data_IF_142113693423
#
_entry.id   IF_142113693423
#
_cell.length_a   1.000
_cell.length_b   1.000
_cell.length_c   1.000
_cell.angle_alpha   90.00
_cell.angle_beta   90.00
_cell.angle_gamma   90.00
#
_symmetry.space_group_name_H-M   'P 1'
#
loop_
_entity.id
_entity.type
_entity.pdbx_description
1 polymer ?
#
# COMPACT_ATOMS: atom_id res chain seq x y z
N UNK A 1 -0.24 -20.93 1.76
CA UNK A 1 1.00 -20.95 1.30
C UNK A 1 1.73 -20.20 0.36
N UNK A 2 2.37 -19.78 0.77
CA UNK A 2 2.86 -18.55 -0.72
C UNK A 2 3.62 -17.26 0.09
N UNK A 3 4.33 -16.79 -0.98
CA UNK A 3 5.09 -15.13 -0.97
C UNK A 3 4.56 -14.33 -0.88
N UNK A 4 4.39 -13.44 -0.28
CA UNK A 4 3.88 -11.86 -0.30
C UNK A 4 4.44 -11.16 -0.42
N UNK A 5 4.73 -10.36 -1.68
CA UNK A 5 5.18 -8.88 -2.28
C UNK A 5 4.44 -7.70 -1.75
N UNK A 6 5.13 -7.05 -0.64
CA UNK A 6 4.64 -5.68 -0.23
C UNK A 6 5.24 -4.55 -0.78
N UNK A 7 4.23 -3.90 -1.98
CA UNK A 7 4.82 -2.43 -2.42
C UNK A 7 5.28 -1.70 -1.51
N UNK A 8 6.32 -1.10 -2.07
CA UNK A 8 6.80 0.21 -1.44
C UNK A 8 5.64 1.47 -1.48
N UNK A 9 5.65 2.21 -0.98
CA UNK A 9 4.56 3.52 -0.95
C UNK A 9 5.38 4.73 -0.29
N UNK A 10 4.33 5.72 -0.56
CA UNK A 10 4.74 7.26 -0.49
C UNK A 10 3.51 7.64 -0.01
N UNK A 11 2.75 8.62 1.14
CA UNK A 11 1.56 9.45 0.93
C UNK A 11 1.31 10.12 0.09
N UNK A 12 1.89 10.61 -1.02
CA UNK A 12 1.82 11.83 -1.84
C UNK A 12 1.24 11.75 -3.22
N UNK A 13 -0.29 12.58 -3.15
CA UNK A 13 -1.47 11.86 -4.20
C UNK A 13 -0.66 12.72 -5.69
N UNK A 14 0.50 13.05 -5.65
CA UNK A 14 0.99 14.41 -6.99
C UNK A 14 2.18 13.11 -7.51
N UNK A 15 1.29 12.31 -8.86
CA UNK A 15 2.33 11.97 -9.86
C UNK A 15 3.45 12.65 -9.78
N UNK A 16 3.31 13.40 -10.17
CA UNK A 16 4.55 14.67 -10.71
C UNK A 16 5.92 14.61 -9.90
N UNK A 17 5.21 14.90 -7.99
CA UNK A 17 6.51 14.39 -7.30
C UNK A 17 7.45 13.89 -7.21
N UNK A 18 8.64 14.21 -7.27
CA UNK A 18 9.67 13.55 -7.64
C UNK A 18 10.29 12.25 -7.15
N UNK A 19 9.60 12.24 -5.89
CA UNK A 19 9.72 11.00 -4.62
C UNK A 19 8.26 10.18 -4.95
N UNK A 20 7.54 10.60 -5.30
CA UNK A 20 6.26 9.98 -5.68
C UNK A 20 6.74 9.00 -6.89
N UNK A 21 7.00 10.19 -8.21
CA UNK A 21 7.43 9.05 -9.27
C UNK A 21 8.39 8.11 -8.96
N UNK A 22 9.21 8.23 -8.77
CA UNK A 22 10.26 7.11 -8.06
C UNK A 22 9.93 5.91 -7.13
N UNK A 23 9.04 6.10 -6.82
CA UNK A 23 8.30 5.21 -5.68
C UNK A 23 7.56 4.50 -7.01
N UNK A 24 6.77 5.01 -8.06
CA UNK A 24 6.05 4.32 -8.63
C UNK A 24 6.26 3.32 -9.51
N UNK A 25 7.81 3.63 -9.86
CA UNK A 25 9.10 2.77 -10.76
C UNK A 25 8.88 1.59 -9.63
N UNK A 26 9.06 1.88 -8.45
CA UNK A 26 9.68 0.88 -7.56
C UNK A 26 8.43 -0.33 -6.93
N UNK A 27 7.26 0.21 -7.55
CA UNK A 27 5.97 -0.37 -7.11
C UNK A 27 5.80 -0.99 -8.33
N UNK A 28 6.06 -0.54 -9.62
CA UNK A 28 6.33 -1.58 -10.81
C UNK A 28 6.55 -2.33 -11.02
N UNK A 29 8.13 -2.58 -10.24
CA UNK A 29 9.38 -3.25 -10.51
C UNK A 29 8.84 -4.80 -9.12
N UNK A 30 7.72 -4.47 -8.24
CA UNK A 30 7.46 -5.45 -7.20
C UNK A 30 6.27 -5.82 -7.76
N UNK A 31 5.52 -5.25 -8.50
CA UNK A 31 4.88 -5.87 -8.99
C UNK A 31 4.62 -7.18 -9.97
N UNK A 32 5.94 -6.42 -10.76
CA UNK A 32 6.73 -7.74 -12.08
C UNK A 32 7.42 -8.98 -11.29
N UNK A 33 7.76 -8.69 -10.49
CA UNK A 33 8.59 -9.56 -9.81
C UNK A 33 7.44 -10.58 -8.94
N UNK A 34 6.39 -10.25 -8.58
CA UNK A 34 5.61 -10.79 -7.70
C UNK A 34 4.74 -11.61 -8.69
N UNK A 35 4.65 -11.70 -10.21
CA UNK A 35 3.78 -11.95 -11.26
C UNK A 35 4.74 -13.02 -11.64
N UNK A 36 6.21 -12.97 -11.66
CA UNK A 36 7.05 -13.53 -12.30
C UNK A 36 7.23 -15.21 -11.64
N UNK A 37 7.38 -14.86 -10.27
CA UNK A 37 7.39 -16.17 -9.01
C UNK A 37 5.98 -16.24 -8.31
N UNK A 38 5.02 -15.64 -9.17
CA UNK A 38 3.62 -16.05 -8.91
C UNK A 38 3.35 -15.93 -7.42
N UNK A 39 3.58 -14.91 -6.73
CA UNK A 39 3.92 -14.40 -5.30
C UNK A 39 2.17 -13.42 -5.46
N UNK A 40 1.72 -13.34 -4.33
CA UNK A 40 0.48 -12.45 -3.71
C UNK A 40 1.05 -11.00 -3.81
N UNK A 41 0.40 -9.90 -4.80
CA UNK A 41 1.05 -8.56 -4.43
C UNK A 41 -0.06 -7.77 -3.81
N UNK A 42 0.98 -6.72 -2.70
CA UNK A 42 -0.24 -6.34 -2.16
C UNK A 42 0.10 -4.79 -2.00
N UNK A 43 -0.48 -4.07 -3.07
CA UNK A 43 -0.63 -2.92 -3.62
C UNK A 43 -0.90 -2.16 -2.53
N UNK A 44 0.26 -1.34 -1.64
CA UNK A 44 0.10 -0.45 -0.63
C UNK A 44 0.08 1.32 -1.30
N UNK A 45 0.81 1.32 -2.25
CA UNK A 45 0.72 2.37 -2.63
C UNK A 45 -0.73 2.86 -3.48
N UNK A 46 -1.60 2.08 -3.87
CA UNK A 46 -2.53 2.43 -5.02
C UNK A 46 -3.99 2.71 -3.00
N UNK A 47 -3.59 1.59 -1.86
CA UNK A 47 -4.59 1.95 -1.28
C UNK A 47 -4.52 3.24 -0.50
N UNK A 48 -3.39 3.55 -0.44
CA UNK A 48 -3.07 4.98 0.32
C UNK A 48 -3.37 6.13 -0.70
N UNK A 49 -2.69 6.05 -2.19
CA UNK A 49 -3.94 6.82 -3.09
C UNK A 49 -5.27 6.97 -3.09
N UNK A 50 -5.64 6.28 -3.05
CA UNK A 50 -7.53 6.17 -2.90
C UNK A 50 -7.72 6.95 -1.19
N UNK A 51 -7.37 6.68 -0.37
CA UNK A 51 -7.52 7.12 0.61
C UNK A 51 -7.11 8.99 0.43
N UNK A 52 -5.87 9.08 -0.09
CA UNK A 52 -5.56 10.47 -0.28
C UNK A 52 -6.70 11.56 -0.92
N UNK A 53 -7.28 11.11 -1.44
CA UNK A 53 -8.59 11.09 -2.45
C UNK A 53 -9.61 11.82 -1.54
N UNK A 54 -9.65 11.25 -0.04
CA UNK A 54 -10.50 11.60 0.39
C UNK A 54 -10.06 12.34 1.50
N UNK A 55 -8.69 12.45 1.90
CA UNK A 55 -8.40 12.92 3.44
C UNK A 55 -6.65 12.96 3.12
N UNK A 56 -6.14 14.42 3.85
CA UNK A 56 -5.03 14.97 3.39
C UNK A 56 -3.78 13.64 4.14
N UNK A 57 -2.73 13.82 3.66
CA UNK A 57 -1.91 12.72 3.93
C UNK A 57 -1.89 12.82 5.09
N UNK A 58 -1.58 13.95 6.26
CA UNK A 58 -1.27 14.21 7.25
C UNK A 58 -2.05 13.69 8.42
N UNK A 59 -3.17 12.89 8.21
CA UNK A 59 -4.25 12.31 8.40
C UNK A 59 -3.44 10.90 9.34
N UNK A 60 -2.24 10.62 8.46
CA UNK A 60 -2.04 9.00 8.27
C UNK A 60 -0.79 9.29 8.10
N UNK A 61 0.35 10.09 8.05
CA UNK A 61 1.61 10.28 8.46
C UNK A 61 2.00 11.72 8.43
N UNK A 62 3.36 11.95 9.52
CA UNK A 62 3.68 13.24 9.34
C UNK A 62 4.58 13.60 8.25
N UNK A 63 4.96 13.10 7.87
CA UNK A 63 6.05 13.25 6.78
C UNK A 63 5.79 12.30 5.53
N UNK A 64 4.48 11.76 4.79
CA UNK A 64 4.35 11.18 3.98
C UNK A 64 5.01 9.74 3.53
N UNK A 65 5.98 9.60 4.74
CA UNK A 65 6.68 7.79 4.96
C UNK A 65 5.86 7.10 5.84
N UNK A 66 6.31 7.70 7.32
CA UNK A 66 6.52 7.21 8.61
C UNK A 66 4.65 6.90 8.91
N UNK A 67 4.02 5.69 9.05
CA UNK A 67 2.49 6.09 8.99
C UNK A 67 2.37 6.15 10.35
N UNK A 68 1.08 6.79 10.55
CA UNK A 68 0.96 6.83 11.97
C UNK A 68 0.11 5.51 12.45
N UNK A 69 -0.68 5.53 13.78
CA UNK A 69 -1.74 4.37 13.97
C UNK A 69 -2.43 4.38 12.79
N UNK A 70 -3.25 5.25 12.27
CA UNK A 70 -4.58 4.75 11.45
C UNK A 70 -3.82 4.41 9.93
N UNK A 71 -2.81 5.06 9.61
CA UNK A 71 -1.84 4.20 8.79
C UNK A 71 -1.70 2.92 8.59
N UNK A 72 -1.24 2.92 9.39
CA UNK A 72 -0.71 0.97 9.66
C UNK A 72 -1.66 0.24 9.72
N UNK A 73 -3.10 0.95 10.94
CA UNK A 73 -4.05 -0.22 10.89
C UNK A 73 -4.62 -0.32 9.02
N UNK A 74 -4.60 0.97 8.47
CA UNK A 74 -5.30 0.37 6.75
C UNK A 74 -3.97 -0.55 6.07
N UNK A 75 -2.76 -0.70 6.66
CA UNK A 75 -2.07 -1.20 5.96
C UNK A 75 -2.50 -2.44 6.32
N UNK A 76 -2.69 -2.85 7.82
CA UNK A 76 -3.06 -4.13 7.96
C UNK A 76 -4.14 -4.66 7.71
N UNK A 77 -5.07 -4.03 6.99
CA UNK A 77 -6.46 -4.43 6.50
C UNK A 77 -6.27 -4.97 5.16
N UNK A 78 -5.49 -4.28 4.84
CA UNK A 78 -4.96 -4.28 3.43
C UNK A 78 -4.73 -5.66 3.37
N UNK A 79 -3.58 -6.25 3.96
CA UNK A 79 -2.52 -6.98 3.93
C UNK A 79 -3.74 -8.40 4.08
N UNK A 80 -4.51 -8.32 5.03
CA UNK A 80 -5.72 -9.22 5.75
C UNK A 80 -6.67 -9.38 4.45
N UNK A 81 -6.88 -8.66 3.76
CA UNK A 81 -7.75 -8.99 2.71
C UNK A 81 -7.17 -10.34 1.51
N UNK A 82 -5.86 -9.54 1.38
CA UNK A 82 -4.98 -10.55 0.61
C UNK A 82 -4.91 -11.73 1.36
N UNK A 83 -5.43 -12.30 2.03
CA UNK A 83 -4.90 -13.87 3.04
C UNK A 83 -6.13 -14.08 3.30
N UNK A 84 -7.12 -13.57 2.40
CA UNK A 84 -8.30 -13.96 2.19
C UNK A 84 -9.26 -13.91 3.60
N UNK A 85 -8.98 -13.12 4.20
CA UNK A 85 -9.57 -13.02 5.85
C UNK A 85 -10.64 -11.91 5.85
N UNK A 86 -11.96 -12.24 6.10
CA UNK A 86 -13.30 -12.25 6.14
C UNK A 86 -13.67 -11.51 8.15
N UNK A 87 -13.83 -10.28 7.77
CA UNK A 87 -14.26 -9.77 8.99
C UNK A 87 -15.13 -9.99 9.90
N UNK A 88 -15.87 -9.84 8.67
CA UNK A 88 -17.80 -10.20 8.51
C UNK A 88 -17.69 -11.87 9.18
N UNK A 89 -16.77 -12.39 8.84
CA UNK A 89 -17.36 -13.98 9.32
C UNK A 89 -16.63 -13.94 10.43
N UNK A 90 -15.62 -13.70 11.04
CA UNK A 90 -14.92 -13.93 11.73
C UNK A 90 -15.07 -13.45 13.46
N UNK A 91 -15.95 -12.35 13.33
CA UNK A 91 -16.44 -11.70 14.39
C UNK A 91 -17.60 -12.29 15.07
#
# INVERSE_FOLDING_TARGET
KGVFILSPYIMEPNRNDMMRARMDEYVAVSKKLAEKYDCVFVDFQEMYEKYCKIRHSSYIAWDRIHPNQIGATLMAKEFLKHCDFDYGKDI
#
